data_IF_391588923548
#
_entry.id   IF_391588923548
#
_cell.length_a   1.000
_cell.length_b   1.000
_cell.length_c   1.000
_cell.angle_alpha   90.00
_cell.angle_beta   90.00
_cell.angle_gamma   90.00
#
_symmetry.space_group_name_H-M   'P 1'
#
loop_
_entity.id
_entity.type
_entity.pdbx_description
1 polymer ?
#
# COMPACT_ATOMS: atom_id res chain seq x y z
N UNK A 1 24.04 25.44 -11.26
CA UNK A 1 22.86 24.57 -11.73
C UNK A 1 23.74 23.73 -12.73
N UNK A 2 24.55 23.26 -12.77
CA UNK A 2 25.63 21.98 -13.65
C UNK A 2 26.03 21.46 -12.98
N UNK A 3 26.22 21.34 -11.66
CA UNK A 3 26.99 21.11 -11.02
C UNK A 3 26.20 19.39 -10.21
N UNK A 4 26.75 18.04 -10.45
CA UNK A 4 26.33 17.12 -10.16
C UNK A 4 26.18 16.80 -8.96
N UNK A 5 24.99 16.49 -8.74
CA UNK A 5 24.24 16.20 -7.15
C UNK A 5 24.94 14.49 -6.61
N UNK A 6 25.74 14.26 -6.91
CA UNK A 6 26.09 13.09 -6.59
C UNK A 6 27.97 13.46 -6.48
N UNK A 7 28.18 14.14 -6.91
CA UNK A 7 30.00 14.56 -7.13
C UNK A 7 29.81 15.48 -5.83
N UNK A 8 28.83 16.19 -5.89
CA UNK A 8 28.69 17.26 -4.63
C UNK A 8 28.68 16.81 -3.49
N UNK A 9 28.82 15.18 -3.26
CA UNK A 9 28.25 14.44 -1.68
C UNK A 9 26.78 14.00 -1.74
N UNK A 10 26.42 13.90 -2.85
CA UNK A 10 24.63 13.79 -2.50
C UNK A 10 24.50 12.23 -2.45
N UNK A 11 23.79 11.83 -1.98
CA UNK A 11 22.87 10.19 -1.34
C UNK A 11 21.78 9.76 -1.84
N UNK A 12 21.19 8.40 -1.94
CA UNK A 12 20.28 7.99 -1.79
C UNK A 12 19.48 8.84 -1.05
N UNK A 13 19.43 9.08 0.28
CA UNK A 13 18.79 9.97 1.04
C UNK A 13 17.92 11.12 1.01
N UNK A 14 19.32 11.92 0.19
CA UNK A 14 19.49 13.35 -0.04
C UNK A 14 18.59 13.57 -1.63
N UNK A 15 18.56 12.61 -2.20
CA UNK A 15 17.60 12.24 -3.46
C UNK A 15 16.20 12.10 -3.15
N UNK A 16 15.96 11.48 -2.29
CA UNK A 16 14.15 11.82 -1.73
C UNK A 16 13.87 12.83 -1.08
N UNK A 17 15.09 13.69 -0.13
CA UNK A 17 14.53 15.04 0.48
C UNK A 17 14.82 16.06 -0.73
N UNK A 18 15.56 15.88 -2.16
CA UNK A 18 15.05 16.46 -2.85
C UNK A 18 13.87 16.38 -3.63
N UNK A 19 13.29 15.56 -3.89
CA UNK A 19 12.01 14.67 -4.71
C UNK A 19 10.76 15.32 -3.63
N UNK A 20 10.95 15.28 -2.04
CA UNK A 20 10.24 16.08 -1.03
C UNK A 20 10.12 17.30 -1.08
N UNK A 21 11.34 17.76 -1.00
CA UNK A 21 11.09 19.51 -1.48
C UNK A 21 10.77 19.85 -2.34
N UNK A 22 11.47 19.36 -3.78
CA UNK A 22 10.62 20.11 -4.81
C UNK A 22 8.94 19.87 -4.85
N UNK A 23 8.24 18.31 -4.98
CA UNK A 23 7.30 18.16 -4.45
C UNK A 23 6.43 19.66 -3.34
N UNK A 24 6.94 19.56 -2.28
CA UNK A 24 6.63 20.71 -1.23
C UNK A 24 6.14 21.75 -2.25
N UNK A 25 7.28 22.24 -2.90
CA UNK A 25 7.26 23.62 -3.64
C UNK A 25 7.13 23.43 -4.99
N UNK A 26 5.65 22.33 -5.45
CA UNK A 26 4.73 22.21 -6.38
C UNK A 26 5.71 21.71 -7.58
N UNK A 27 6.68 21.27 -7.37
CA UNK A 27 7.38 20.48 -8.78
C UNK A 27 7.48 19.34 -8.60
N UNK A 28 6.99 18.18 -9.56
CA UNK A 28 7.19 16.62 -9.50
C UNK A 28 8.40 16.17 -9.96
N UNK A 29 9.45 15.65 -9.41
CA UNK A 29 10.49 14.87 -9.97
C UNK A 29 10.08 13.66 -9.28
N UNK A 30 11.05 12.40 -9.90
CA UNK A 30 11.23 11.04 -8.89
C UNK A 30 12.43 10.94 -8.95
N UNK A 31 12.63 9.79 -8.08
CA UNK A 31 14.19 9.54 -7.55
C UNK A 31 15.02 8.85 -8.72
N UNK A 32 14.50 7.86 -9.36
CA UNK A 32 15.08 7.64 -10.86
C UNK A 32 15.65 8.91 -11.74
N UNK A 33 14.72 9.98 -12.00
CA UNK A 33 15.29 10.93 -12.54
C UNK A 33 16.32 12.01 -11.89
N UNK A 34 16.47 12.02 -10.14
CA UNK A 34 17.67 12.60 -10.16
C UNK A 34 18.72 11.68 -10.61
N UNK A 35 18.74 10.32 -10.66
CA UNK A 35 19.84 9.78 -11.36
C UNK A 35 20.20 10.21 -12.83
N UNK A 36 18.57 9.48 -13.60
CA UNK A 36 19.06 9.88 -14.93
C UNK A 36 19.71 11.48 -14.83
N UNK A 37 18.84 12.55 -14.46
CA UNK A 37 19.48 13.79 -14.87
C UNK A 37 20.25 14.65 -13.74
N UNK A 38 21.21 14.26 -12.82
CA UNK A 38 21.68 14.61 -11.61
C UNK A 38 21.69 16.53 -11.29
N UNK A 39 21.77 17.05 -12.48
CA UNK A 39 21.86 18.19 -11.81
C UNK A 39 20.73 19.41 -11.89
N UNK A 40 20.58 20.33 -11.20
CA UNK A 40 19.58 21.28 -11.34
C UNK A 40 18.91 21.50 -12.88
N UNK A 41 19.86 21.64 -13.74
CA UNK A 41 19.44 22.33 -14.93
C UNK A 41 18.64 20.85 -15.86
N UNK A 42 19.34 19.73 -15.48
CA UNK A 42 18.85 18.75 -16.53
C UNK A 42 17.41 18.06 -15.45
N UNK A 43 17.37 18.32 -14.00
CA UNK A 43 16.03 18.18 -13.47
C UNK A 43 14.80 18.93 -13.37
N UNK A 44 15.40 20.23 -13.82
CA UNK A 44 14.36 21.20 -14.42
C UNK A 44 13.83 21.12 -15.66
N UNK A 45 14.79 20.08 -16.36
CA UNK A 45 14.28 20.17 -18.10
C UNK A 45 13.02 19.05 -17.90
N UNK A 46 13.06 18.12 -16.89
CA UNK A 46 11.80 17.07 -16.60
C UNK A 46 11.31 17.27 -15.45
N UNK A 47 11.37 18.54 -14.94
CA UNK A 47 10.57 18.34 -13.89
C UNK A 47 9.09 19.54 -14.38
N UNK A 48 8.05 18.36 -13.77
CA UNK A 48 6.71 18.63 -14.10
C UNK A 48 5.57 19.50 -12.99
N UNK A 49 5.20 20.74 -13.30
CA UNK A 49 4.05 21.33 -12.73
C UNK A 49 3.33 20.31 -11.85
N UNK A 50 3.42 20.62 -10.57
CA UNK A 50 2.12 20.45 -10.10
C UNK A 50 0.95 20.46 -10.32
N UNK A 51 0.90 21.57 -10.37
CA UNK A 51 -0.87 22.57 -11.34
C UNK A 51 -0.96 21.88 -12.55
N UNK A 52 0.09 21.85 -13.22
CA UNK A 52 -0.18 20.86 -14.87
C UNK A 52 -0.61 19.35 -14.29
N UNK A 53 0.08 18.62 -13.42
CA UNK A 53 -0.01 17.44 -13.25
C UNK A 53 -1.45 17.05 -12.68
N UNK A 54 -2.19 18.19 -12.08
CA UNK A 54 -3.18 18.32 -11.34
C UNK A 54 -4.66 18.39 -11.84
N UNK A 55 -4.03 19.43 -13.59
CA UNK A 55 -5.24 19.76 -14.55
C UNK A 55 -4.81 17.92 -15.35
N UNK A 56 -3.88 17.57 -15.55
CA UNK A 56 -3.74 16.25 -16.28
C UNK A 56 -4.58 15.35 -15.69
N UNK A 57 -4.86 15.18 -14.48
CA UNK A 57 -5.57 13.80 -14.10
C UNK A 57 -6.56 14.29 -13.16
N UNK A 58 -7.72 14.26 -13.82
CA UNK A 58 -9.23 14.21 -12.77
C UNK A 58 -9.36 12.87 -12.42
N UNK A 59 -10.05 12.84 -10.85
CA UNK A 59 -10.66 11.55 -10.56
C UNK A 59 -12.19 11.44 -11.52
N UNK A 60 -11.71 10.09 -11.78
CA UNK A 60 -13.08 9.36 -12.63
C UNK A 60 -14.23 8.64 -12.00
N UNK A 61 -15.64 9.36 -11.96
CA UNK A 61 -16.30 8.95 -11.16
C UNK A 61 -17.26 7.34 -12.07
N UNK A 62 -17.14 7.17 -13.37
CA UNK A 62 -17.76 5.96 -14.26
C UNK A 62 -16.81 4.70 -13.65
N UNK A 63 -17.84 3.64 -13.77
CA UNK A 63 -17.33 2.47 -13.57
C UNK A 63 -15.89 2.17 -14.41
N UNK A 64 -14.85 1.22 -13.71
CA UNK A 64 -13.62 0.88 -14.02
C UNK A 64 -13.72 -0.65 -13.53
N UNK A 65 -12.96 -1.20 -14.27
CA UNK A 65 -12.59 -2.36 -14.32
C UNK A 65 -11.85 -2.68 -12.74
N UNK A 66 -11.83 -3.67 -12.59
CA UNK A 66 -11.05 -4.41 -11.13
C UNK A 66 -9.35 -4.28 -11.75
N UNK A 67 -8.33 -3.85 -10.86
CA UNK A 67 -7.19 -4.04 -10.91
C UNK A 67 -6.62 -5.62 -11.00
N UNK A 68 -5.72 -5.88 -11.33
CA UNK A 68 -5.46 -7.47 -11.15
C UNK A 68 -5.61 -8.15 -9.88
N UNK A 69 -4.59 -7.41 -8.96
CA UNK A 69 -4.85 -7.99 -7.39
C UNK A 69 -6.33 -7.98 -6.78
N UNK A 70 -7.22 -6.76 -7.25
CA UNK A 70 -8.84 -6.89 -6.81
C UNK A 70 -9.53 -7.86 -7.30
N UNK A 71 -9.00 -8.10 -9.00
CA UNK A 71 -9.63 -9.43 -9.40
C UNK A 71 -9.05 -10.49 -8.75
N UNK A 72 -7.88 -10.74 -8.41
CA UNK A 72 -7.85 -12.06 -7.56
C UNK A 72 -8.14 -12.18 -6.00
N UNK A 73 -8.42 -11.17 -5.70
CA UNK A 73 -9.26 -11.23 -4.35
C UNK A 73 -10.90 -11.81 -5.07
N UNK A 74 -11.41 -11.46 -5.52
CA UNK A 74 -12.90 -11.82 -5.62
C UNK A 74 -12.96 -13.00 -6.27
N UNK A 75 -12.14 -13.52 -7.14
CA UNK A 75 -11.87 -14.99 -7.47
C UNK A 75 -11.62 -15.73 -6.60
N UNK A 76 -10.92 -15.51 -5.33
CA UNK A 76 -10.60 -16.23 -4.41
C UNK A 76 -11.22 -16.01 -3.38
N UNK A 77 -12.17 -14.85 -3.32
CA UNK A 77 -13.36 -14.30 -1.94
C UNK A 77 -14.36 -14.18 -2.77
N UNK A 78 -15.39 -15.18 -3.48
CA UNK A 78 -16.50 -14.73 -4.37
C UNK A 78 -17.56 -14.14 -3.28
N UNK A 79 -17.60 -14.40 -2.23
CA UNK A 79 -18.69 -13.91 -1.10
C UNK A 79 -17.63 -12.67 -0.93
N UNK A 80 -17.49 -11.81 -1.16
CA UNK A 80 -16.71 -10.84 -1.29
C UNK A 80 -16.77 -10.21 0.32
N UNK A 81 -16.00 -10.69 1.11
CA UNK A 81 -16.51 -10.45 2.45
C UNK A 81 -15.78 -9.08 2.92
N UNK A 82 -16.72 -7.54 3.32
CA UNK A 82 -16.78 -6.55 3.74
C UNK A 82 -15.32 -6.33 5.08
N UNK A 83 -14.98 -7.53 5.47
CA UNK A 83 -14.32 -7.71 6.83
C UNK A 83 -12.57 -8.56 6.21
N UNK A 84 -12.14 -7.74 5.27
CA UNK A 84 -10.77 -8.31 4.85
C UNK A 84 -10.26 -6.72 4.84
N UNK A 85 -9.64 -6.54 5.94
CA UNK A 85 -9.36 -4.87 6.40
C UNK A 85 -7.73 -5.15 7.01
N UNK A 86 -6.89 -3.61 6.75
CA UNK A 86 -6.01 -3.55 7.23
C UNK A 86 -6.42 -2.56 8.56
N UNK A 87 -5.49 -2.45 9.34
CA UNK A 87 -5.95 -1.20 10.52
C UNK A 87 -4.70 -0.95 11.18
N UNK A 88 -4.22 -0.08 12.25
CA UNK A 88 -3.48 0.63 12.65
C UNK A 88 -3.96 0.82 14.15
N UNK A 89 -3.32 0.74 15.10
CA UNK A 89 -3.64 1.44 16.24
C UNK A 89 -2.54 2.58 16.79
N UNK A 90 -3.22 3.44 16.99
CA UNK A 90 -2.11 4.92 17.08
C UNK A 90 -2.49 5.47 18.93
N UNK A 91 -1.28 5.25 19.67
CA UNK A 91 -0.87 5.90 20.69
C UNK A 91 -1.46 7.64 20.04
N UNK A 92 -1.90 8.02 21.04
CA UNK A 92 -2.17 9.42 20.51
C UNK A 92 -1.63 10.57 21.97
N UNK A 93 -1.40 11.60 21.80
CA UNK A 93 -0.93 12.64 22.64
C UNK A 93 -1.49 12.65 24.25
N UNK A 94 -1.02 12.52 25.29
CA UNK A 94 -1.90 12.75 27.25
C UNK A 94 -2.87 13.92 26.92
N UNK A 95 -4.17 13.92 27.01
CA UNK A 95 -4.84 14.95 26.90
C UNK A 95 -6.10 14.41 25.71
N UNK A 96 -6.92 14.98 25.61
CA UNK A 96 -7.85 15.52 24.96
C UNK A 96 -7.49 15.92 23.54
N UNK A 97 -7.77 15.00 22.71
CA UNK A 97 -8.11 15.43 21.27
C UNK A 97 -8.92 16.46 20.88
N UNK A 98 -8.93 17.72 20.24
CA UNK A 98 -9.94 18.06 19.60
C UNK A 98 -10.47 17.24 18.30
N UNK A 99 -11.96 17.21 18.74
CA UNK A 99 -12.28 16.08 17.85
C UNK A 99 -13.22 16.41 16.79
N UNK A 100 -13.16 18.34 16.54
CA UNK A 100 -13.83 18.46 15.40
C UNK A 100 -12.46 18.92 14.36
N UNK A 101 -11.28 18.87 15.11
CA UNK A 101 -10.03 18.86 14.05
C UNK A 101 -9.72 17.89 13.40
N UNK A 102 -9.88 16.06 14.19
CA UNK A 102 -10.07 15.25 14.39
C UNK A 102 -11.04 14.77 13.07
N UNK A 103 -12.09 15.02 13.09
CA UNK A 103 -13.06 15.12 12.00
C UNK A 103 -12.50 15.84 10.48
N UNK A 104 -12.18 16.79 10.42
CA UNK A 104 -12.09 17.70 9.48
C UNK A 104 -10.86 16.83 8.82
N UNK A 105 -9.93 16.79 9.60
CA UNK A 105 -8.76 16.00 9.27
C UNK A 105 -8.77 14.96 8.68
N UNK A 106 -9.74 13.92 8.97
CA UNK A 106 -10.36 12.27 8.42
C UNK A 106 -10.74 12.88 6.92
N UNK A 107 -11.61 13.75 7.03
CA UNK A 107 -12.49 14.59 5.70
C UNK A 107 -11.59 14.68 4.86
N UNK A 108 -10.38 15.67 4.99
CA UNK A 108 -9.67 15.96 3.92
C UNK A 108 -9.01 14.93 3.48
N UNK A 109 -8.74 14.44 4.79
CA UNK A 109 -7.51 12.90 3.62
C UNK A 109 -8.84 11.97 2.70
N UNK A 110 -9.96 11.94 3.24
CA UNK A 110 -10.91 10.97 2.65
C UNK A 110 -10.69 11.49 0.82
N UNK A 111 -11.36 13.17 1.22
CA UNK A 111 -11.34 13.71 0.04
C UNK A 111 -10.46 13.60 -0.62
N UNK A 112 -8.96 13.90 0.10
CA UNK A 112 -7.82 13.94 -1.28
C UNK A 112 -7.65 12.42 -1.92
N UNK A 113 -8.31 11.19 -1.15
CA UNK A 113 -7.50 10.13 -1.73
C UNK A 113 -8.91 9.21 -2.19
N UNK A 114 -9.14 9.57 -3.59
CA UNK A 114 -10.41 8.66 -3.84
C UNK A 114 -10.26 7.08 -3.88
N UNK A 115 -9.33 6.38 -3.59
CA UNK A 115 -9.00 5.25 -3.05
C UNK A 115 -10.17 4.53 -1.85
N UNK A 116 -10.11 5.84 -1.22
CA UNK A 116 -11.12 6.16 0.04
C UNK A 116 -12.24 5.79 -0.04
N UNK A 117 -12.90 6.25 -1.06
CA UNK A 117 -14.44 6.41 -1.51
C UNK A 117 -14.79 5.64 -2.24
N UNK A 118 -13.91 4.28 -2.54
CA UNK A 118 -14.46 3.23 -3.55
C UNK A 118 -15.40 2.46 -3.33
N UNK A 119 -16.35 2.23 -4.22
CA UNK A 119 -17.38 1.31 -4.06
C UNK A 119 -17.50 -0.09 -5.19
N UNK A 120 -17.49 -1.01 -4.75
CA UNK A 120 -17.67 -2.33 -5.58
C UNK A 120 -19.28 -3.00 -6.20
N UNK A 121 -19.20 -3.31 -7.13
CA UNK A 121 -20.51 -3.73 -7.84
C UNK A 121 -20.46 -4.64 -8.85
N UNK A 122 -21.52 -5.59 -8.78
CA UNK A 122 -22.01 -6.35 -10.77
C UNK A 122 -22.32 -5.08 -11.05
N UNK A 123 -22.11 -5.45 -12.49
CA UNK A 123 -22.69 -5.07 -13.43
C UNK A 123 -24.02 -5.81 -14.49
N UNK A 124 -24.43 -5.58 -15.42
CA UNK A 124 -25.63 -6.45 -15.68
C UNK A 124 -25.13 -7.65 -16.44
N UNK A 125 -24.01 -7.62 -16.71
CA UNK A 125 -23.52 -9.07 -17.09
C UNK A 125 -22.89 -9.86 -15.89
N UNK A 126 -23.33 -9.56 -14.56
CA UNK A 126 -22.67 -10.14 -12.88
C UNK A 126 -20.79 -10.24 -13.09
N UNK A 127 -20.61 -8.64 -13.64
CA UNK A 127 -18.93 -8.80 -13.24
C UNK A 127 -18.82 -7.87 -12.17
N UNK A 128 -17.45 -8.00 -11.81
CA UNK A 128 -17.29 -7.07 -10.79
C UNK A 128 -16.87 -5.64 -11.18
N UNK A 129 -17.10 -4.79 -11.03
CA UNK A 129 -16.42 -3.24 -11.29
C UNK A 129 -16.04 -2.59 -9.87
N UNK A 130 -15.39 -1.48 -10.27
CA UNK A 130 -14.81 -0.57 -9.09
C UNK A 130 -15.41 0.91 -9.46
N UNK A 131 -16.25 1.59 -8.51
CA UNK A 131 -16.60 2.92 -9.19
C UNK A 131 -15.76 4.29 -7.68
N UNK A 132 -15.77 5.23 -7.80
CA UNK A 132 -15.49 6.00 -6.99
C UNK A 132 -16.43 7.07 -6.38
N UNK A 133 -17.04 6.66 -5.36
CA UNK A 133 -18.46 7.77 -5.17
C UNK A 133 -17.86 8.93 -5.00
N UNK A 134 -18.59 10.03 -5.18
CA UNK A 134 -18.40 11.83 -5.09
C UNK A 134 -18.00 11.64 -3.76
N UNK A 135 -17.24 12.97 -3.22
CA UNK A 135 -16.90 13.53 -1.59
C UNK A 135 -18.35 13.08 -0.95
N UNK A 136 -18.14 12.28 0.21
CA UNK A 136 -19.86 12.67 1.54
C UNK A 136 -19.23 12.88 2.22
N UNK A 137 -20.16 13.50 2.91
CA UNK A 137 -19.62 14.14 4.23
C UNK A 137 -20.07 13.17 5.44
N UNK A 138 -20.21 11.54 5.11
CA UNK A 138 -20.31 10.99 6.13
C UNK A 138 -19.31 11.01 6.89
N UNK A 139 -19.95 10.42 8.19
CA UNK A 139 -19.24 10.41 9.70
C UNK A 139 -18.56 9.26 9.21
N UNK A 140 -16.98 8.91 8.97
CA UNK A 140 -16.24 7.70 10.00
C UNK A 140 -15.46 7.49 10.65
N UNK A 141 -15.47 9.23 11.67
CA UNK A 141 -14.99 8.41 12.81
C UNK A 141 -16.56 8.26 14.29
N UNK A 142 -16.04 7.72 15.54
CA UNK A 142 -16.82 7.31 16.38
C UNK A 142 -15.79 7.42 17.45
N UNK A 143 -16.46 7.73 18.23
CA UNK A 143 -16.03 8.01 20.00
C UNK A 143 -16.20 7.34 20.81
N UNK A 144 -15.34 6.89 21.64
CA UNK A 144 -15.87 5.70 22.74
C UNK A 144 -15.01 6.19 24.19
N UNK A 145 -15.79 6.27 25.33
CA UNK A 145 -15.10 6.64 26.56
C UNK A 145 -15.10 5.17 27.29
N UNK A 146 -13.73 4.81 27.26
CA UNK A 146 -13.56 3.53 27.79
C UNK A 146 -12.80 3.70 29.73
N UNK A 147 -12.61 5.18 30.15
CA UNK A 147 -12.04 5.69 30.94
C UNK A 147 -12.49 4.91 32.12
N UNK A 148 -13.97 4.41 32.13
CA UNK A 148 -14.71 3.81 33.48
C UNK A 148 -14.61 2.11 33.19
N UNK A 149 -13.67 1.69 31.71
CA UNK A 149 -13.54 0.14 32.36
C UNK A 149 -12.87 -0.39 32.53
N UNK A 150 -11.72 0.33 33.74
CA UNK A 150 -11.10 -0.33 34.76
C UNK A 150 -10.01 -1.42 33.93
N UNK A 151 -9.65 -2.66 34.74
CA UNK A 151 -8.73 -3.00 33.81
C UNK A 151 -9.28 -3.67 32.32
N UNK A 152 -10.70 -3.40 32.25
CA UNK A 152 -11.29 -4.41 30.91
C UNK A 152 -11.25 -3.84 29.76
N UNK A 153 -10.80 -2.59 30.26
CA UNK A 153 -10.41 -1.50 28.85
C UNK A 153 -10.14 -1.99 27.82
N UNK A 154 -9.25 -2.88 27.45
CA UNK A 154 -8.81 -3.79 26.14
C UNK A 154 -9.17 -4.49 25.88
N UNK A 155 -10.28 -5.23 26.11
CA UNK A 155 -11.33 -6.24 25.77
C UNK A 155 -12.49 -5.28 25.03
N UNK A 156 -12.86 -4.12 26.15
CA UNK A 156 -13.88 -3.37 25.48
C UNK A 156 -13.13 -2.74 24.22
N UNK A 157 -11.92 -2.40 24.37
CA UNK A 157 -11.43 -1.57 22.76
C UNK A 157 -11.33 -2.36 21.59
N UNK A 158 -11.20 -3.71 22.30
CA UNK A 158 -11.12 -4.97 21.01
C UNK A 158 -12.67 -5.17 20.50
N UNK A 159 -13.25 -5.48 21.15
CA UNK A 159 -14.73 -5.11 20.77
C UNK A 159 -15.48 -4.20 19.84
N UNK A 160 -15.10 -3.21 20.41
CA UNK A 160 -15.40 -1.85 20.05
C UNK A 160 -14.84 -1.75 18.13
N UNK A 161 -13.35 -2.27 18.09
CA UNK A 161 -12.54 -2.27 16.90
C UNK A 161 -12.84 -3.08 15.98
N UNK A 162 -13.27 -4.52 16.56
CA UNK A 162 -13.90 -5.49 15.94
C UNK A 162 -15.30 -5.34 15.05
N UNK A 163 -15.88 -4.78 16.06
CA UNK A 163 -17.32 -3.51 15.47
C UNK A 163 -16.85 -2.65 14.21
N UNK A 164 -16.40 -1.82 14.30
CA UNK A 164 -15.84 -0.50 13.34
C UNK A 164 -15.10 -1.69 12.06
N UNK A 165 -14.61 -2.90 12.15
CA UNK A 165 -14.25 -3.61 11.29
C UNK A 165 -15.24 -4.27 10.51
N UNK A 166 -16.29 -4.70 11.21
CA UNK A 166 -17.05 -5.60 10.90
C UNK A 166 -18.33 -4.64 10.08
N UNK A 167 -18.36 -3.07 10.22
CA UNK A 167 -19.37 -2.55 9.72
C UNK A 167 -18.78 -1.65 8.43
N UNK A 168 -17.72 -1.94 8.12
CA UNK A 168 -17.43 -1.19 6.13
C UNK A 168 -17.87 -2.39 5.62
N UNK A 169 -19.05 -1.43 4.37
CA UNK A 169 -19.56 -1.89 3.48
C UNK A 169 -18.84 -1.54 1.88
N UNK A 170 -18.85 -2.88 1.01
CA UNK A 170 -18.27 -2.60 0.19
C UNK A 170 -18.89 -2.38 -1.01
N UNK A 171 -20.44 -1.96 -0.97
CA UNK A 171 -21.27 -1.58 -2.15
C UNK A 171 -21.80 -0.03 -2.29
N UNK A 172 -21.90 -0.27 -0.64
CA UNK A 172 -22.72 1.19 -0.61
C UNK A 172 -21.85 2.39 0.23
N UNK A 173 -20.53 1.60 0.72
CA UNK A 173 -19.52 2.26 1.79
C UNK A 173 -20.32 2.48 2.89
N UNK A 174 -19.25 2.89 4.11
CA UNK A 174 -17.90 3.60 3.68
C UNK A 174 -16.94 2.38 3.75
N UNK A 175 -15.92 2.43 3.38
CA UNK A 175 -14.85 1.28 3.39
C UNK A 175 -13.85 1.60 3.91
N UNK A 176 -13.94 2.69 4.95
CA UNK A 176 -12.97 3.31 6.09
C UNK A 176 -14.03 3.55 7.56
N UNK A 177 -13.11 3.25 8.25
CA UNK A 177 -13.65 3.54 9.43
C UNK A 177 -12.89 3.92 10.40
N UNK A 178 -13.18 5.24 11.34
CA UNK A 178 -11.97 5.51 12.37
C UNK A 178 -12.89 5.04 13.75
N UNK A 179 -11.92 4.98 14.65
CA UNK A 179 -12.07 5.05 16.03
C UNK A 179 -11.19 6.02 17.07
N UNK A 180 -11.93 6.60 17.76
CA UNK A 180 -11.43 7.49 18.82
C UNK A 180 -11.29 6.87 20.40
N UNK A 181 -10.54 6.15 20.69
CA UNK A 181 -10.76 5.86 22.68
C UNK A 181 -10.04 6.06 23.46
N UNK A 182 -10.78 7.18 24.49
CA UNK A 182 -10.22 7.78 25.72
C UNK A 182 -10.49 5.98 26.92
N UNK A 183 -8.87 5.92 27.00
CA UNK A 183 -8.68 4.80 27.78
C UNK A 183 -8.19 5.34 29.16
N UNK A 184 -8.19 4.34 30.82
CA UNK A 184 -7.95 4.72 31.77
C UNK A 184 -6.86 5.68 32.38
N UNK A 185 -5.68 5.11 31.34
CA UNK A 185 -4.51 5.92 31.34
C UNK A 185 -4.38 7.47 31.08
N UNK A 186 -4.97 8.06 30.71
CA UNK A 186 -5.29 9.20 30.41
C UNK A 186 -4.76 9.88 28.83
N UNK A 187 -4.15 8.53 28.11
CA UNK A 187 -3.81 8.56 26.57
C UNK A 187 -5.25 8.17 25.80
N UNK A 188 -4.79 8.40 24.55
CA UNK A 188 -6.06 7.74 23.66
C UNK A 188 -5.24 7.07 22.65
N UNK A 189 -6.11 6.24 22.06
CA UNK A 189 -6.10 5.39 20.90
C UNK A 189 -7.01 5.78 20.15
N UNK A 190 -6.13 5.99 18.90
CA UNK A 190 -6.95 6.17 17.57
C UNK A 190 -6.72 4.79 16.63
N UNK A 191 -8.04 4.29 16.44
CA UNK A 191 -7.59 2.91 15.35
C UNK A 191 -8.45 3.82 14.12
N UNK A 192 -7.84 3.56 12.53
CA UNK A 192 -7.66 3.24 11.80
C UNK A 192 -8.14 2.08 10.93
N UNK A 193 -9.10 2.07 10.25
CA UNK A 193 -9.29 0.33 9.26
C UNK A 193 -10.09 0.84 8.30
N UNK A 194 -9.47 0.41 7.52
CA UNK A 194 -9.70 0.28 6.19
C UNK A 194 -9.95 -0.83 5.13
N UNK A 195 -10.52 -1.14 4.56
CA UNK A 195 -10.85 -2.26 3.27
C UNK A 195 -9.20 -2.45 2.44
N UNK A 196 -8.90 -3.68 2.35
CA UNK A 196 -7.84 -3.90 2.03
C UNK A 196 -7.78 -3.58 0.41
N UNK A 197 -9.18 -3.66 -0.60
CA UNK A 197 -9.08 -3.46 -1.60
C UNK A 197 -8.98 -1.84 -2.13
N UNK A 198 -8.70 -0.70 -1.08
CA UNK A 198 -8.54 0.24 -1.30
C UNK A 198 -7.16 0.95 -0.36
N UNK A 199 -6.44 -0.11 0.03
CA UNK A 199 -5.29 0.18 0.75
C UNK A 199 -4.01 -0.42 0.91
N UNK A 200 -2.70 -0.03 0.74
CA UNK A 200 -1.81 -1.17 0.90
C UNK A 200 -0.40 -0.74 1.91
N UNK A 201 0.79 -1.48 2.23
CA UNK A 201 1.64 -1.11 2.93
C UNK A 201 2.40 0.30 2.77
N UNK A 202 2.35 0.86 1.40
CA UNK A 202 3.00 1.99 1.27
C UNK A 202 2.14 3.02 1.35
N UNK A 203 0.87 2.93 0.94
CA UNK A 203 -0.48 3.79 1.56
C UNK A 203 -0.62 4.23 2.83
N UNK A 204 -0.37 3.08 3.69
CA UNK A 204 -0.41 3.88 5.31
C UNK A 204 0.59 4.96 5.29
N UNK A 205 1.83 4.56 5.11
CA UNK A 205 2.63 5.98 5.19
C UNK A 205 2.27 7.17 4.51
N UNK A 206 1.21 7.27 3.63
CA UNK A 206 0.80 8.48 3.00
C UNK A 206 0.02 9.20 3.97
N UNK A 207 -0.89 8.27 4.17
CA UNK A 207 -2.08 8.62 5.10
C UNK A 207 -2.16 8.65 6.54
N UNK A 208 -1.06 8.20 7.10
CA UNK A 208 -0.58 8.77 8.34
C UNK A 208 0.42 9.92 8.30
N UNK A 209 0.90 10.68 7.09
CA UNK A 209 1.66 11.82 7.09
C UNK A 209 0.85 12.76 6.68
N UNK A 210 -0.39 12.28 5.57
CA UNK A 210 -1.52 13.50 5.36
C UNK A 210 -2.30 13.81 6.74
N UNK A 211 -2.37 12.37 7.38
CA UNK A 211 -3.21 12.90 8.43
C UNK A 211 -2.56 13.77 9.63
N UNK A 212 -1.07 13.70 9.98
CA UNK A 212 -0.20 14.34 10.67
C UNK A 212 -0.33 15.71 9.89
N UNK A 213 0.13 16.21 8.80
CA UNK A 213 0.02 17.34 8.00
C UNK A 213 -1.43 17.95 8.19
N UNK A 214 -2.74 17.29 8.58
CA UNK A 214 -3.55 17.98 8.60
C UNK A 214 -4.14 18.30 10.17
N UNK A 215 -3.57 17.34 11.21
CA UNK A 215 -3.88 17.78 12.66
C UNK A 215 -2.71 18.96 13.04
N UNK A 216 -1.33 19.00 12.18
CA UNK A 216 -0.81 20.11 12.47
C UNK A 216 -0.91 21.46 12.22
N UNK A 217 -1.94 21.94 10.82
CA UNK A 217 -2.60 22.75 10.53
C UNK A 217 -3.22 23.80 11.44
N UNK A 218 -2.66 25.13 12.05
CA UNK A 218 -3.14 26.05 13.08
C UNK A 218 -4.47 26.73 12.26
N UNK A 219 -5.03 26.52 11.07
CA UNK A 219 -5.75 27.31 10.27
C UNK A 219 -7.11 26.90 10.36
N UNK A 220 -8.39 27.77 10.43
CA UNK A 220 -9.69 27.21 10.54
C UNK A 220 -10.16 26.18 9.41
N UNK A 221 -9.55 26.28 8.46
CA UNK A 221 -9.36 25.16 7.47
C UNK A 221 -8.34 24.27 6.93
N UNK A 222 -8.52 22.85 6.58
CA UNK A 222 -7.75 22.02 6.81
C UNK A 222 -7.54 22.02 5.14
N UNK A 223 -6.48 22.40 4.59
CA UNK A 223 -5.97 22.45 3.10
C UNK A 223 -4.61 21.28 3.18
N UNK A 224 -4.62 20.41 2.54
CA UNK A 224 -3.96 19.40 1.98
C UNK A 224 -3.58 19.67 0.29
N UNK A 225 -1.89 19.35 -0.34
CA UNK A 225 -1.95 19.74 -1.52
C UNK A 225 -2.62 18.93 -2.58
N UNK A 226 -3.24 19.23 -3.62
CA UNK A 226 -3.84 18.92 -4.43
C UNK A 226 -3.38 17.76 -5.99
N UNK A 227 -2.17 17.57 -5.68
CA UNK A 227 -1.22 16.95 -6.60
C UNK A 227 -1.02 15.60 -6.13
N UNK A 228 -1.78 14.95 -6.32
CA UNK A 228 -2.03 13.95 -5.96
C UNK A 228 -2.98 12.84 -7.41
N UNK A 229 -1.88 12.28 -8.33
CA UNK A 229 -2.52 11.17 -8.95
C UNK A 229 -3.69 10.65 -8.67
N UNK A 230 -5.13 10.94 -9.04
CA UNK A 230 -5.90 9.98 -8.19
C UNK A 230 -5.62 8.27 -8.71
N UNK A 231 -6.49 7.74 -8.01
CA UNK A 231 -6.38 6.20 -7.86
C UNK A 231 -7.06 5.81 -9.21
N UNK A 232 -8.14 6.35 -9.76
CA UNK A 232 -9.43 5.98 -10.80
C UNK A 232 -8.62 6.50 -12.15
N UNK A 233 -8.05 7.53 -12.20
CA UNK A 233 -6.74 7.81 -12.89
C UNK A 233 -6.35 7.27 -13.22
N UNK A 234 -5.10 6.37 -12.75
CA UNK A 234 -4.39 5.30 -12.64
C UNK A 234 -4.47 4.08 -13.00
N UNK A 235 -6.04 3.65 -12.65
CA UNK A 235 -6.65 2.24 -12.96
C UNK A 235 -6.82 2.53 -14.37
N UNK A 236 -7.82 3.65 -14.82
CA UNK A 236 -7.83 3.96 -16.23
C UNK A 236 -6.47 3.65 -17.06
N UNK A 237 -5.22 4.53 -16.60
CA UNK A 237 -3.91 4.04 -16.92
C UNK A 237 -3.54 2.93 -17.53
N UNK A 238 -3.72 2.18 -16.49
CA UNK A 238 -2.79 0.55 -16.32
C UNK A 238 -3.83 -0.47 -17.13
N UNK A 239 -5.11 -0.13 -17.43
CA UNK A 239 -6.01 -0.57 -18.12
C UNK A 239 -5.34 -0.66 -19.65
N UNK A 240 -5.55 0.45 -20.17
CA UNK A 240 -4.82 0.86 -21.45
C UNK A 240 -3.45 0.24 -21.52
N UNK A 241 -2.39 0.08 -20.69
CA UNK A 241 -1.46 -0.29 -20.76
C UNK A 241 -1.13 -2.27 -20.71
N UNK A 242 -2.53 -2.68 -19.98
CA UNK A 242 -2.87 -4.02 -20.39
C UNK A 242 -3.17 -4.68 -21.81
N UNK A 243 -4.05 -3.51 -22.21
CA UNK A 243 -4.65 -3.84 -23.36
C UNK A 243 -3.35 -3.51 -24.80
N UNK A 244 -2.19 -3.30 -24.37
CA UNK A 244 -1.08 -3.20 -25.07
C UNK A 244 -0.57 -4.47 -26.30
N UNK A 245 0.02 -4.46 -27.19
CA UNK A 245 0.39 -5.18 -28.03
C UNK A 245 1.54 -6.05 -27.19
N UNK A 246 2.33 -4.90 -26.83
CA UNK A 246 3.94 -5.34 -26.33
C UNK A 246 3.54 -5.94 -24.82
N UNK A 247 2.81 -5.73 -24.51
CA UNK A 247 2.47 -6.32 -23.01
C UNK A 247 1.75 -7.90 -23.38
N UNK A 248 0.76 -8.17 -24.25
CA UNK A 248 0.50 -9.26 -24.51
C UNK A 248 1.76 -10.33 -24.71
N UNK A 249 2.49 -10.43 -25.61
CA UNK A 249 3.67 -10.81 -25.97
C UNK A 249 4.71 -11.38 -24.89
N UNK A 250 4.63 -10.31 -23.46
CA UNK A 250 5.08 -11.00 -22.23
C UNK A 250 4.77 -12.31 -22.08
N UNK A 251 3.84 -12.58 -22.41
CA UNK A 251 2.60 -14.39 -22.39
C UNK A 251 3.36 -15.43 -22.12
N UNK A 252 3.73 -15.59 -23.54
CA UNK A 252 4.92 -16.70 -23.67
C UNK A 252 5.93 -16.48 -23.30
N UNK A 253 6.76 -15.63 -22.90
CA UNK A 253 8.22 -15.54 -21.69
C UNK A 253 7.57 -16.21 -20.45
N UNK A 254 6.23 -15.87 -20.04
CA UNK A 254 5.54 -16.34 -18.41
C UNK A 254 5.59 -17.78 -18.53
N UNK A 255 4.69 -18.43 -19.44
CA UNK A 255 4.30 -19.81 -19.85
C UNK A 255 5.57 -20.23 -20.16
N UNK A 256 6.67 -19.71 -20.93
CA UNK A 256 7.72 -20.85 -21.03
C UNK A 256 9.01 -20.70 -19.91
N UNK A 257 8.99 -20.15 -18.88
CA UNK A 257 9.07 -19.59 -18.02
C UNK A 257 9.13 -20.59 -16.60
N UNK A 258 7.76 -20.98 -17.05
CA UNK A 258 6.89 -22.25 -15.99
C UNK A 258 6.84 -22.88 -16.28
N UNK A 259 6.99 -23.47 -17.45
CA UNK A 259 6.15 -24.65 -18.10
C UNK A 259 7.22 -26.09 -17.33
N UNK A 260 8.93 -25.80 -16.47
CA UNK A 260 9.01 -26.96 -16.49
C UNK A 260 9.02 -26.97 -14.74
N UNK A 261 7.91 -26.28 -14.07
CA UNK A 261 7.78 -26.52 -12.94
C UNK A 261 6.62 -27.52 -12.35
N UNK A 262 7.03 -28.00 -11.08
CA UNK A 262 5.65 -28.72 -10.43
C UNK A 262 5.32 -27.36 -8.95
N UNK A 263 3.95 -26.77 -8.78
CA UNK A 263 3.67 -26.32 -7.92
C UNK A 263 3.61 -26.93 -6.25
N UNK A 264 3.24 -28.44 -6.57
CA UNK A 264 3.10 -29.29 -5.47
C UNK A 264 4.53 -29.82 -4.60
N UNK A 265 4.07 -29.15 -3.29
CA UNK A 265 5.21 -29.57 -2.49
C UNK A 265 4.77 -30.52 -0.83
N UNK A 266 5.23 -31.27 -0.67
CA UNK A 266 4.73 -32.34 0.21
C UNK A 266 3.73 -31.53 1.37
N UNK A 267 2.95 -32.41 1.99
CA UNK A 267 2.17 -31.99 2.90
C UNK A 267 1.07 -33.25 4.03
N UNK A 268 1.59 -32.84 5.12
CA UNK A 268 0.86 -33.72 6.14
C UNK A 268 -0.22 -34.77 5.85
N UNK A 269 -1.27 -33.52 5.21
CA UNK A 269 -2.73 -33.61 5.43
C UNK A 269 -3.51 -33.08 4.31
N UNK A 270 -3.75 -34.00 3.07
CA UNK A 270 -4.77 -33.42 2.26
C UNK A 270 -6.40 -33.05 2.80
N UNK A 271 -6.59 -31.97 3.49
CA UNK A 271 -7.95 -31.73 3.34
C UNK A 271 -8.03 -30.05 3.19
N UNK A 272 -9.48 -29.34 3.56
CA UNK A 272 -9.56 -28.22 4.07
C UNK A 272 -9.04 -27.39 4.40
N UNK A 273 -8.69 -26.49 4.11
CA UNK A 273 -7.65 -25.73 5.06
C UNK A 273 -8.65 -23.76 5.01
N UNK A 274 -9.25 -23.90 6.15
CA UNK A 274 -9.82 -22.56 6.49
C UNK A 274 -9.01 -21.69 7.04
N UNK A 275 -8.94 -20.20 6.55
CA UNK A 275 -7.72 -19.60 7.07
C UNK A 275 -7.80 -19.50 8.88
N UNK A 276 -9.07 -19.80 9.26
CA UNK A 276 -9.28 -19.59 10.46
C UNK A 276 -8.19 -20.42 11.53
N UNK A 277 -8.04 -21.91 10.89
CA UNK A 277 -6.82 -22.81 11.12
C UNK A 277 -6.13 -22.32 11.15
N UNK A 278 -5.27 -21.13 10.74
CA UNK A 278 -3.95 -20.72 10.36
C UNK A 278 -3.17 -20.52 11.76
N UNK A 279 -1.94 -21.21 11.70
CA UNK A 279 -0.93 -20.54 13.12
C UNK A 279 0.11 -20.76 12.64
N UNK A 280 0.18 -18.89 13.63
CA UNK A 280 2.00 -18.17 12.94
C UNK A 280 2.86 -18.78 13.85
N UNK A 281 4.43 -19.43 13.11
CA UNK A 281 5.28 -19.25 13.56
C UNK A 281 6.11 -18.21 13.49
N UNK A 282 6.59 -17.58 14.60
CA UNK A 282 7.51 -16.28 14.73
C UNK A 282 9.05 -16.90 15.20
N UNK A 283 9.88 -16.12 14.08
CA UNK A 283 11.33 -16.21 14.24
C UNK A 283 12.33 -15.11 14.73
N UNK A 284 12.68 -14.69 15.40
CA UNK A 284 13.58 -13.00 14.79
C UNK A 284 14.82 -13.31 15.04
N UNK A 285 15.67 -13.14 13.91
CA UNK A 285 17.38 -12.97 14.02
C UNK A 285 17.20 -11.88 15.14
N UNK A 286 18.26 -12.13 15.46
CA UNK A 286 18.98 -11.11 16.67
C UNK A 286 19.68 -9.57 15.47
N UNK A 287 20.02 -8.85 16.42
CA UNK A 287 20.66 -7.14 15.84
C UNK A 287 21.80 -7.86 15.28
N UNK A 288 22.94 -8.45 15.36
CA UNK A 288 24.20 -8.94 14.96
C UNK A 288 23.65 -9.77 13.27
N UNK A 289 22.89 -10.46 13.04
CA UNK A 289 21.99 -11.17 12.27
C UNK A 289 21.38 -10.43 11.15
N UNK A 290 20.92 -9.51 11.62
CA UNK A 290 20.00 -8.55 11.00
C UNK A 290 20.42 -7.43 10.50
N UNK A 291 21.87 -7.22 11.42
CA UNK A 291 22.64 -6.22 10.32
C UNK A 291 23.65 -6.46 9.42
N UNK A 292 24.02 -7.99 9.51
CA UNK A 292 24.64 -8.71 8.41
C UNK A 292 23.63 -8.80 7.24
N UNK A 293 22.59 -8.98 7.49
CA UNK A 293 21.56 -9.20 6.16
C UNK A 293 21.47 -7.87 5.31
N UNK A 294 21.13 -6.46 6.53
CA UNK A 294 20.98 -5.63 5.82
C UNK A 294 22.10 -4.57 5.37
N UNK A 295 23.15 -4.68 5.50
CA UNK A 295 24.20 -4.12 5.20
C UNK A 295 25.56 -4.54 4.37
N UNK A 296 25.50 -6.42 4.62
CA UNK A 296 27.04 -6.71 4.87
C UNK A 296 26.49 -7.61 3.37
N UNK A 297 25.52 -7.87 3.27
CA UNK A 297 25.18 -8.76 1.85
C UNK A 297 24.90 -8.59 0.54
N UNK A 298 23.98 -7.09 0.73
CA UNK A 298 24.00 -6.30 -0.40
C UNK A 298 25.48 -5.57 -0.85
N UNK A 299 26.29 -5.03 -0.11
CA UNK A 299 27.62 -4.82 -0.06
C UNK A 299 28.17 -5.61 -0.91
N UNK A 300 28.41 -7.23 -0.52
CA UNK A 300 29.16 -7.90 -0.93
C UNK A 300 28.65 -8.45 -2.30
N UNK A 301 27.81 -8.70 -2.57
CA UNK A 301 26.75 -9.25 -3.64
C UNK A 301 26.09 -8.74 -4.26
N UNK A 302 26.03 -7.43 -4.59
CA UNK A 302 25.24 -6.54 -4.96
C UNK A 302 23.65 -6.63 -5.54
N UNK A 303 23.12 -7.21 -4.48
CA UNK A 303 22.06 -7.96 -4.25
C UNK A 303 21.23 -7.57 -3.23
N UNK A 304 19.71 -7.04 -3.15
CA UNK A 304 18.89 -6.83 -1.88
C UNK A 304 19.08 -7.58 -0.77
N UNK A 305 18.27 -7.08 0.52
CA UNK A 305 18.12 -8.14 1.57
C UNK A 305 17.06 -9.44 1.34
N UNK A 306 16.43 -8.96 0.16
CA UNK A 306 15.11 -9.99 -0.36
C UNK A 306 15.80 -11.02 -1.36
N UNK A 307 16.61 -10.85 -2.14
CA UNK A 307 17.55 -12.10 -2.57
C UNK A 307 18.28 -12.98 -1.82
N UNK A 308 18.96 -12.43 -0.66
CA UNK A 308 19.38 -13.34 0.39
C UNK A 308 18.22 -14.21 1.10
N UNK A 309 16.85 -13.41 1.65
CA UNK A 309 15.95 -14.21 2.02
C UNK A 309 15.55 -15.57 1.46
N UNK A 310 15.35 -15.25 -0.38
CA UNK A 310 14.56 -15.88 -1.15
C UNK A 310 15.45 -16.82 -0.99
N UNK A 311 16.75 -16.77 -1.57
CA UNK A 311 17.71 -18.00 -1.34
C UNK A 311 18.18 -18.84 0.12
N UNK A 312 17.46 -18.16 0.70
CA UNK A 312 17.90 -19.14 2.06
C UNK A 312 16.33 -19.57 2.09
N UNK A 313 15.01 -19.03 1.41
CA UNK A 313 14.12 -19.87 1.58
C UNK A 313 13.83 -21.10 0.88
N UNK A 314 14.75 -20.69 -0.57
CA UNK A 314 14.78 -21.74 -1.54
C UNK A 314 15.45 -22.88 -1.26
N UNK A 315 16.62 -22.52 -0.06
CA UNK A 315 16.92 -23.91 0.18
C UNK A 315 16.63 -24.86 1.09
N UNK A 316 15.54 -23.99 2.29
CA UNK A 316 14.97 -24.62 3.16
C UNK A 316 13.81 -25.23 2.67
N UNK A 317 12.84 -24.71 1.56
CA UNK A 317 12.36 -25.75 0.80
C UNK A 317 12.79 -26.79 0.24
N UNK A 318 13.54 -26.26 -0.92
CA UNK A 318 14.32 -27.49 -1.23
C UNK A 318 14.72 -28.67 -0.54
N UNK A 319 15.56 -28.82 0.70
CA UNK A 319 16.10 -29.68 1.20
C UNK A 319 14.96 -30.49 1.96
N UNK A 320 13.48 -29.74 2.29
CA UNK A 320 12.85 -30.47 2.94
C UNK A 320 11.93 -30.79 1.76
N UNK A 321 11.62 -30.56 0.94
CA UNK A 321 10.46 -31.32 -0.38
C UNK A 321 11.39 -31.99 -1.14
N UNK A 322 12.89 -32.31 -1.25
CA UNK A 322 13.31 -33.03 -1.97
C UNK A 322 13.31 -32.36 -3.65
N UNK A 323 13.07 -31.28 -3.69
CA UNK A 323 13.08 -30.70 -5.08
C UNK A 323 13.96 -29.53 -5.12
N UNK A 324 14.59 -29.58 -6.57
CA UNK A 324 15.90 -29.07 -7.30
C UNK A 324 15.42 -27.19 -7.57
N UNK A 325 14.23 -27.42 -7.46
CA UNK A 325 13.57 -25.68 -7.77
C UNK A 325 12.23 -25.70 -7.01
N UNK A 326 12.04 -24.69 -6.61
CA UNK A 326 10.77 -24.64 -5.89
C UNK A 326 10.29 -23.28 -6.01
N UNK A 327 8.94 -23.10 -6.39
CA UNK A 327 7.74 -22.60 -6.78
C UNK A 327 7.51 -20.96 -5.69
N UNK A 328 7.69 -20.09 -6.07
CA UNK A 328 7.50 -19.15 -4.54
C UNK A 328 6.60 -17.64 -5.32
N UNK A 329 5.53 -17.59 -4.75
CA UNK A 329 4.37 -16.57 -5.42
C UNK A 329 5.45 -15.32 -4.47
N UNK A 330 5.62 -14.29 -5.07
CA UNK A 330 6.20 -13.25 -4.84
C UNK A 330 5.35 -11.97 -4.61
N UNK A 331 5.29 -11.23 -3.60
CA UNK A 331 4.61 -9.80 -3.68
C UNK A 331 5.68 -8.99 -3.79
N UNK A 332 5.41 -7.72 -4.54
CA UNK A 332 5.50 -6.28 -4.88
C UNK A 332 4.83 -5.05 -4.22
N UNK A 333 5.60 -3.92 -4.14
CA UNK A 333 4.77 -3.20 -3.87
C UNK A 333 3.49 -2.47 -5.29
N UNK A 334 4.04 -3.14 -6.37
CA UNK A 334 3.30 -2.70 -7.51
C UNK A 334 3.47 -1.34 -8.29
N UNK A 335 4.19 -0.37 -7.77
CA UNK A 335 4.36 0.89 -7.75
C UNK A 335 5.79 0.93 -8.95
N UNK A 336 5.69 0.50 -10.60
CA UNK A 336 6.61 0.11 -11.40
C UNK A 336 6.51 1.56 -11.88
N UNK A 337 7.57 1.86 -12.67
CA UNK A 337 7.84 3.24 -13.58
C UNK A 337 7.44 2.34 -15.22
N UNK A 338 6.42 1.97 -15.17
CA UNK A 338 5.36 1.21 -16.42
C UNK A 338 4.94 2.56 -16.94
N UNK A 339 4.59 3.20 -16.58
CA UNK A 339 3.20 4.27 -16.94
C UNK A 339 4.44 5.86 -16.88
N UNK A 340 5.39 5.74 -18.15
CA UNK A 340 6.27 7.25 -17.62
C UNK A 340 4.99 8.46 -17.60
N UNK A 341 5.70 9.14 -16.84
CA UNK A 341 4.71 10.42 -16.39
C UNK A 341 3.82 10.26 -15.26
N UNK A 342 3.49 9.45 -14.84
CA UNK A 342 2.49 9.16 -13.55
C UNK A 342 3.30 9.01 -12.36
N UNK A 343 3.40 9.62 -11.29
CA UNK A 343 3.77 9.66 -9.59
C UNK A 343 2.80 9.42 -9.01
N UNK A 344 3.26 7.74 -9.00
CA UNK A 344 2.56 6.57 -7.50
C UNK A 344 2.84 6.92 -6.47
N UNK A 345 3.77 7.94 -6.01
CA UNK A 345 4.58 7.80 -4.67
C UNK A 345 3.74 8.60 -3.53
N UNK A 346 2.28 9.45 -3.81
CA UNK A 346 1.47 9.78 -3.32
C UNK A 346 0.20 9.17 -3.11
N UNK A 347 -0.12 8.45 -4.26
CA UNK A 347 -1.33 8.11 -4.26
C UNK A 347 -1.61 6.91 -3.38
N UNK A 348 -2.91 6.80 -2.86
CA UNK A 348 -3.51 5.58 -2.16
C UNK A 348 -4.35 4.52 -2.30
N UNK A 349 -4.38 3.31 -2.49
CA UNK A 349 -4.95 2.04 -3.17
C UNK A 349 -3.98 0.96 -2.68
N UNK A 350 -4.55 -0.19 -3.43
CA UNK A 350 -4.32 -1.65 -3.23
C UNK A 350 -3.18 -1.61 -4.58
N UNK A 351 -1.98 -1.52 -4.45
CA UNK A 351 -1.27 -1.92 -5.61
C UNK A 351 -0.14 -2.97 -6.03
N UNK A 352 -0.42 -3.81 -4.68
CA UNK A 352 0.70 -4.63 -4.59
C UNK A 352 0.60 -5.95 -5.78
N UNK A 353 1.42 -5.96 -6.43
CA UNK A 353 1.51 -7.04 -7.63
C UNK A 353 2.00 -8.60 -6.59
N UNK A 354 1.61 -9.50 -7.60
CA UNK A 354 1.79 -10.76 -7.41
C UNK A 354 2.63 -11.67 -8.59
N UNK A 355 3.44 -12.21 -8.69
CA UNK A 355 4.18 -13.08 -9.31
C UNK A 355 4.64 -14.33 -8.89
N UNK A 356 4.58 -15.24 -10.10
CA UNK A 356 5.34 -16.43 -9.56
C UNK A 356 6.82 -16.50 -9.66
N UNK A 357 7.88 -17.05 -8.63
CA UNK A 357 9.25 -16.83 -9.05
C UNK A 357 9.96 -18.52 -8.63
N UNK A 358 10.27 -18.96 -9.74
CA UNK A 358 10.98 -20.30 -9.77
C UNK A 358 12.19 -19.95 -9.07
N UNK A 359 12.68 -20.50 -8.44
CA UNK A 359 13.87 -20.35 -6.87
C UNK A 359 14.53 -21.39 -7.17
N UNK A 360 15.83 -22.03 -7.50
CA UNK A 360 17.13 -22.95 -7.91
C UNK A 360 17.24 -23.47 -6.58
N UNK A 361 17.13 -24.88 -6.16
CA UNK A 361 18.40 -25.00 -4.95
C UNK A 361 19.79 -25.40 -5.35
N UNK A 362 20.83 -24.64 -4.81
CA UNK A 362 21.90 -25.02 -4.97
C UNK A 362 22.33 -26.48 -4.53
N UNK A 363 23.02 -27.32 -5.28
CA UNK A 363 23.93 -28.61 -5.54
C UNK A 363 24.78 -28.19 -4.27
N UNK A 364 25.07 -29.09 -3.08
CA UNK A 364 26.06 -28.99 -2.31
C UNK A 364 27.41 -29.10 -2.65
#
# INVERSE_FOLDING_TARGET
VTDNFFEVGGDSIQSLQVVSRARKAGWLVNTRQVFDDPTVEGLAGVAVSAHEAEQAHKELHTPLPLTPIQAFFFEHRPDAPAHWNQSVLLRTPDGELDVARLEQALLAVVTRHDALRLRFAHNEAGEWFQQVAPSEDGRILEIMDLRESGENWKDHLREHGERLQASLNLNSGPIMRAGWFRVPDGSGRLLLAIHHLSVDGVSWRVLLGDLQDALEQKGPTITLPSAVLPWSAWVDAVRHYGERPETADELAWWQDYLADTSPDIPVDLIAERPLSSSETIRWQADEDLTRRLIDAAPRAYRMGVEDVLLAALGQALGGWSGQSRVLVDLEGHGREDVLPGLDLSSTVGWFTTRYTAVVPVAED
#
